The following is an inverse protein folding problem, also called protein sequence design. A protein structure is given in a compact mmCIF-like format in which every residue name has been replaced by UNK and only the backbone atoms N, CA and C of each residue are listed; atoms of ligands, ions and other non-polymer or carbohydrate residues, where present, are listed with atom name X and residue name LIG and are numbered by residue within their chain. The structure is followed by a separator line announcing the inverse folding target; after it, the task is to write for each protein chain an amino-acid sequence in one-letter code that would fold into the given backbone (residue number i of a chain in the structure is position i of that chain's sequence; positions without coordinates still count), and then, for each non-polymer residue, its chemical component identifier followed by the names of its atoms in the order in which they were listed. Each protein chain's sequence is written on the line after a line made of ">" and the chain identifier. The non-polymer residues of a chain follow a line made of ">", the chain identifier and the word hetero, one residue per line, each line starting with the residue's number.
data_IF_537267731799
#
_entry.id   IF_537267731799
#
_cell.length_a   1.000
_cell.length_b   1.000
_cell.length_c   1.000
_cell.angle_alpha   90.00
_cell.angle_beta   90.00
_cell.angle_gamma   90.00
#
_symmetry.space_group_name_H-M   'P 1'
#
loop_
_entity.id
_entity.type
_entity.pdbx_description
1 polymer ?
#
# COMPACT_ATOMS: atom_id res chain seq x y z
N UNK A 1 2.92 -2.89 11.91
CA UNK A 1 1.52 -3.69 11.20
C UNK A 1 0.45 -2.98 11.02
N UNK A 2 0.15 -1.88 12.16
CA UNK A 2 -1.52 -1.43 12.28
C UNK A 2 -1.60 -0.75 11.09
N UNK A 3 -0.39 0.29 10.52
CA UNK A 3 -0.68 1.54 9.46
C UNK A 3 -0.71 0.63 8.06
N UNK A 4 -0.51 -0.59 8.15
CA UNK A 4 -0.22 -1.28 7.28
C UNK A 4 -1.87 -2.25 6.53
N UNK A 5 -2.18 -2.56 7.56
CA UNK A 5 -3.33 -2.67 7.31
C UNK A 5 -4.74 -1.78 7.55
N UNK A 6 -4.55 -0.52 7.57
CA UNK A 6 -5.37 0.84 8.01
C UNK A 6 -5.52 1.06 6.10
N UNK A 7 -4.28 1.15 5.34
CA UNK A 7 -3.64 1.22 4.10
C UNK A 7 -4.71 0.41 3.05
N UNK A 8 -4.48 -1.24 3.30
CA UNK A 8 -5.14 -1.94 2.96
C UNK A 8 -6.02 -2.22 2.55
N UNK A 9 -7.27 -1.48 3.83
CA UNK A 9 -8.52 -1.24 4.10
C UNK A 9 -9.34 -0.19 3.59
N UNK A 10 -8.25 0.66 3.06
CA UNK A 10 -9.02 1.51 2.20
C UNK A 10 -8.62 1.12 0.06
N UNK A 11 -7.63 -0.02 -0.34
CA UNK A 11 -7.13 -0.33 -1.33
C UNK A 11 -8.64 -0.99 -2.02
N UNK A 12 -8.84 -1.07 -3.13
CA UNK A 12 -9.53 -2.12 -4.20
C UNK A 12 -8.81 -3.41 -4.16
N UNK A 13 -10.08 -4.67 -4.31
CA UNK A 13 -9.28 -5.85 -4.33
C UNK A 13 -7.94 -6.76 -4.83
N UNK A 14 -7.68 -5.83 -6.14
CA UNK A 14 -6.36 -6.06 -6.79
C UNK A 14 -5.84 -5.27 -6.29
N UNK A 15 -5.69 -4.05 -5.78
CA UNK A 15 -4.43 -3.25 -5.29
C UNK A 15 -4.43 -4.03 -3.79
N UNK A 16 -5.18 -4.21 -2.81
CA UNK A 16 -5.11 -4.99 -1.32
C UNK A 16 -4.30 -6.19 -1.86
N UNK A 17 -4.75 -6.94 -2.74
CA UNK A 17 -3.86 -8.69 -3.39
C UNK A 17 -2.11 -7.94 -3.77
N UNK A 18 -1.96 -7.27 -4.64
CA UNK A 18 -0.91 -6.40 -4.86
C UNK A 18 -0.03 -5.81 -3.57
N UNK A 19 -0.61 -5.31 -3.15
CA UNK A 19 0.11 -4.47 -1.55
C UNK A 19 0.45 -5.94 -0.41
N UNK A 20 -0.18 -6.91 -0.12
CA UNK A 20 0.01 -8.06 0.42
C UNK A 20 0.95 -8.81 -0.26
N UNK A 21 1.36 -9.05 -1.58
CA UNK A 21 2.16 -9.88 -2.50
C UNK A 21 3.97 -8.90 -2.41
N UNK A 22 3.48 -7.60 -2.18
CA UNK A 22 4.62 -6.36 -2.26
C UNK A 22 4.83 -6.10 -0.95
N UNK A 23 4.75 -6.83 0.32
CA UNK A 23 4.53 -6.41 1.21
C UNK A 23 5.83 -5.42 2.35
N UNK A 24 6.71 -5.77 1.99
CA UNK A 24 8.11 -5.65 2.17
C UNK A 24 8.21 -4.13 1.98
N UNK A 25 8.12 -3.91 0.00
CA UNK A 25 8.29 -2.72 -0.35
C UNK A 25 7.41 -1.82 0.46
N UNK A 26 5.82 -1.92 0.42
CA UNK A 26 5.20 -1.16 1.11
C UNK A 26 5.49 -0.81 2.50
N UNK A 27 5.83 -1.82 3.08
CA UNK A 27 6.26 -1.38 4.67
C UNK A 27 7.67 -0.24 4.89
N UNK A 28 8.64 -1.02 3.72
CA UNK A 28 9.24 0.23 3.51
C UNK A 28 8.93 1.96 3.67
N UNK A 29 8.08 1.92 2.20
CA UNK A 29 7.34 3.22 2.32
C UNK A 29 7.12 3.59 3.21
N UNK A 30 6.29 2.97 4.02
CA UNK A 30 5.57 3.70 5.53
C UNK A 30 7.25 3.78 6.45
N UNK A 31 7.93 3.34 6.51
CA UNK A 31 8.68 3.48 7.40
C UNK A 31 9.71 5.03 6.84
N UNK A 32 9.38 5.04 5.74
CA UNK A 32 10.38 6.11 5.02
C UNK A 32 9.29 7.35 4.96
N UNK A 33 8.32 7.40 5.75
CA UNK A 33 7.61 8.27 5.90
C UNK A 33 6.61 9.14 4.99
N UNK A 34 6.42 8.37 3.85
CA UNK A 34 5.21 8.52 2.83
C UNK A 34 3.93 8.73 3.07
N UNK A 35 3.71 9.36 2.51
CA UNK A 35 1.60 9.45 2.72
C UNK A 35 1.04 8.40 2.19
N UNK A 36 0.45 8.06 3.46
CA UNK A 36 -0.88 6.64 2.89
C UNK A 36 -1.24 7.11 1.99
N UNK A 37 -1.77 8.34 1.02
CA UNK A 37 -2.17 8.81 0.23
C UNK A 37 -1.46 8.71 -1.17
N UNK A 38 -0.24 8.95 -0.43
CA UNK A 38 0.38 8.90 -2.16
C UNK A 38 0.91 7.28 -2.22
N UNK A 39 1.41 6.35 -1.43
CA UNK A 39 1.21 5.21 -0.88
C UNK A 39 -0.05 4.32 -1.86
N UNK A 40 -1.02 4.79 -1.82
CA UNK A 40 -2.64 4.52 -2.34
C UNK A 40 -2.73 4.66 -3.77
N UNK A 41 -2.33 6.03 -4.21
CA UNK A 41 -1.89 6.43 -5.54
C UNK A 41 -0.60 5.21 -6.39
N UNK A 42 0.39 5.33 -5.48
CA UNK A 42 0.99 4.52 -6.61
C UNK A 42 1.31 3.29 -6.69
N UNK A 43 0.24 2.55 -5.71
CA UNK A 43 -0.43 1.40 -6.13
C UNK A 43 -1.41 1.20 -6.95
N UNK A 44 -1.74 1.86 -6.78
CA UNK A 44 -2.95 2.20 -8.21
C UNK A 44 -2.50 2.35 -9.45
N UNK A 45 -1.84 3.43 -9.46
CA UNK A 45 -0.96 3.41 -11.15
C UNK A 45 0.26 2.23 -11.84
N UNK A 46 0.09 1.63 -10.49
CA UNK A 46 1.04 -0.07 -10.95
C UNK A 46 0.24 -0.76 -11.24
N UNK A 47 -1.19 -1.10 -10.85
CA UNK A 47 -2.55 -2.42 -11.43
C UNK A 47 -3.03 -1.64 -12.36
N UNK A 48 -3.14 -0.43 -12.45
CA UNK A 48 -3.47 0.03 -13.55
C UNK A 48 -2.42 0.47 -14.83
#
# INVERSE_FOLDING_TARGET
>A
MATFLRLVAQLGSKAAKWAWNNKGRVLDWIRNGMAIEWIIDKINSIIN
#
